data_IF_726420822119
#
_entry.id   IF_726420822119
#
_cell.length_a   1.000
_cell.length_b   1.000
_cell.length_c   1.000
_cell.angle_alpha   90.00
_cell.angle_beta   90.00
_cell.angle_gamma   90.00
#
_symmetry.space_group_name_H-M   'P 1'
#
loop_
_entity.id
_entity.type
_entity.pdbx_description
1 polymer ?
#
# COMPACT_ATOMS: atom_id res chain seq x y z
N UNK A 1 10.44 -41.96 -11.11
CA UNK A 1 9.65 -42.21 -10.34
C UNK A 1 10.86 -42.55 -9.08
N UNK A 2 12.22 -43.03 -9.32
CA UNK A 2 13.23 -43.06 -9.38
C UNK A 2 14.09 -41.84 -8.56
N UNK A 3 14.41 -41.51 -7.48
CA UNK A 3 15.31 -40.38 -7.34
C UNK A 3 14.73 -39.27 -7.47
N UNK A 4 12.59 -39.08 -6.79
CA UNK A 4 12.20 -37.51 -7.18
C UNK A 4 12.98 -36.42 -5.85
N UNK A 5 12.75 -35.22 -6.18
CA UNK A 5 13.61 -34.16 -5.40
C UNK A 5 11.94 -34.19 -4.76
N UNK A 6 10.82 -34.53 -4.34
CA UNK A 6 10.15 -34.20 -2.75
C UNK A 6 10.31 -33.92 -2.20
N UNK A 7 11.49 -34.65 -1.28
CA UNK A 7 11.87 -34.19 0.11
C UNK A 7 12.53 -32.66 0.37
N UNK A 8 13.11 -32.48 -0.64
CA UNK A 8 13.34 -30.78 -0.49
C UNK A 8 12.77 -29.97 -0.84
N UNK A 9 11.69 -30.43 -0.97
CA UNK A 9 10.28 -29.13 -0.91
C UNK A 9 9.72 -29.07 -0.01
N UNK A 10 9.38 -30.46 0.98
CA UNK A 10 8.92 -30.78 2.04
C UNK A 10 9.59 -30.08 3.28
N UNK A 11 10.84 -30.40 3.20
CA UNK A 11 11.96 -30.05 4.29
C UNK A 11 12.48 -28.86 4.55
N UNK A 12 12.38 -27.81 3.46
CA UNK A 12 12.20 -26.83 3.09
C UNK A 12 12.07 -25.78 4.34
N UNK A 13 13.18 -25.18 4.94
CA UNK A 13 12.96 -23.65 6.00
C UNK A 13 12.62 -22.65 5.82
N UNK A 14 12.83 -22.37 4.30
CA UNK A 14 12.69 -20.87 3.88
C UNK A 14 12.34 -20.58 2.33
N UNK A 15 12.03 -19.77 2.02
CA UNK A 15 11.24 -19.26 1.07
C UNK A 15 12.31 -19.41 -0.10
N UNK A 16 13.38 -19.09 -0.29
CA UNK A 16 14.35 -19.24 -1.48
C UNK A 16 14.75 -21.22 -1.57
N UNK A 17 14.70 -21.79 -0.47
CA UNK A 17 14.90 -23.16 -0.20
C UNK A 17 13.73 -23.68 -0.92
N UNK A 18 12.15 -22.93 -0.90
CA UNK A 18 11.14 -23.76 -1.75
C UNK A 18 11.66 -23.37 -2.95
N UNK A 19 11.85 -22.33 -3.36
CA UNK A 19 12.24 -21.96 -4.76
C UNK A 19 12.78 -22.48 -5.52
N UNK A 20 14.08 -23.36 -5.04
CA UNK A 20 15.35 -24.10 -5.18
C UNK A 20 15.17 -25.14 -6.05
N UNK A 21 13.90 -25.84 -4.80
CA UNK A 21 12.85 -27.26 -4.52
C UNK A 21 12.43 -27.30 -5.93
N UNK A 22 11.72 -26.52 -5.87
CA UNK A 22 10.39 -26.32 -7.05
C UNK A 22 11.36 -26.43 -8.21
N UNK A 23 12.20 -26.06 -8.65
CA UNK A 23 12.88 -25.77 -10.16
C UNK A 23 13.51 -26.78 -9.66
N UNK A 24 13.98 -27.95 -9.12
CA UNK A 24 14.64 -29.57 -9.02
C UNK A 24 13.36 -29.85 -9.47
N UNK A 25 12.59 -30.06 -8.69
CA UNK A 25 11.03 -31.09 -9.15
C UNK A 25 10.78 -30.80 -10.91
N UNK A 26 10.49 -29.62 -10.85
CA UNK A 26 9.86 -28.97 -12.40
C UNK A 26 11.37 -29.89 -13.30
N UNK A 27 12.43 -29.92 -13.41
CA UNK A 27 13.60 -29.61 -14.03
C UNK A 27 13.12 -31.39 -13.91
N UNK A 28 13.10 -32.40 -12.83
CA UNK A 28 12.98 -34.00 -13.26
C UNK A 28 12.06 -34.35 -13.60
N UNK A 29 10.34 -33.26 -13.86
CA UNK A 29 9.33 -33.47 -14.59
C UNK A 29 9.58 -33.64 -16.16
N UNK A 30 9.93 -32.71 -16.38
CA UNK A 30 10.70 -32.91 -17.81
C UNK A 30 11.05 -34.79 -18.55
N UNK A 31 11.61 -35.01 -17.88
CA UNK A 31 11.79 -36.62 -18.01
C UNK A 31 10.27 -37.41 -18.57
N UNK A 32 9.21 -36.69 -18.22
CA UNK A 32 8.21 -37.38 -18.68
C UNK A 32 8.19 -37.96 -20.19
N UNK A 33 8.88 -37.23 -20.97
CA UNK A 33 8.82 -37.60 -22.24
C UNK A 33 9.76 -38.83 -22.77
N UNK A 34 9.95 -39.17 -21.86
CA UNK A 34 10.77 -40.53 -21.99
C UNK A 34 10.15 -41.75 -21.37
N UNK A 35 9.29 -41.45 -20.54
CA UNK A 35 8.65 -42.33 -19.71
C UNK A 35 7.00 -42.72 -20.07
N UNK A 36 6.54 -42.41 -21.37
CA UNK A 36 5.01 -42.53 -22.02
C UNK A 36 4.13 -42.44 -20.40
N UNK A 37 4.42 -41.52 -19.57
CA UNK A 37 3.41 -41.19 -18.25
C UNK A 37 1.84 -40.55 -19.04
N UNK A 38 0.80 -40.89 -18.61
CA UNK A 38 -0.32 -40.53 -18.59
C UNK A 38 -0.84 -38.79 -17.90
N UNK A 39 -0.91 -38.72 -19.12
CA UNK A 39 -0.92 -37.29 -19.12
C UNK A 39 -2.15 -36.04 -17.71
N UNK A 40 -3.38 -37.15 -17.68
CA UNK A 40 -4.45 -36.73 -16.37
C UNK A 40 -3.66 -36.79 -15.07
N UNK A 41 -2.82 -37.74 -15.07
CA UNK A 41 -1.97 -38.25 -13.97
C UNK A 41 -0.93 -37.33 -13.61
N UNK A 42 -0.10 -36.75 -14.54
CA UNK A 42 0.88 -35.44 -14.46
C UNK A 42 -0.16 -34.05 -13.77
N UNK A 43 -1.23 -34.57 -14.40
CA UNK A 43 -2.13 -32.79 -14.31
C UNK A 43 -2.94 -32.88 -12.58
N UNK A 44 -2.56 -34.26 -12.58
CA UNK A 44 -3.07 -34.51 -10.86
C UNK A 44 -2.40 -34.32 -9.61
N UNK A 45 -0.89 -34.39 -10.10
CA UNK A 45 0.65 -34.89 -9.49
C UNK A 45 1.11 -33.01 -9.45
N UNK A 46 0.77 -32.24 -9.93
CA UNK A 46 1.12 -30.88 -10.21
C UNK A 46 0.05 -30.73 -8.52
N UNK A 47 -0.97 -30.86 -9.41
CA UNK A 47 -2.09 -30.30 -8.63
C UNK A 47 -1.57 -30.35 -6.43
N UNK A 48 -1.09 -31.88 -6.71
CA UNK A 48 -0.81 -31.73 -5.26
C UNK A 48 0.69 -31.76 -4.89
N UNK A 49 1.84 -31.26 -6.27
CA UNK A 49 2.84 -30.37 -5.92
C UNK A 49 2.64 -28.61 -5.38
N UNK A 50 1.17 -28.37 -5.85
CA UNK A 50 0.70 -27.19 -5.14
C UNK A 50 0.46 -26.75 -4.17
N UNK A 51 -0.08 -28.29 -3.45
CA UNK A 51 -0.37 -27.98 -2.22
C UNK A 51 0.45 -28.36 -1.77
N UNK A 52 1.52 -29.34 -1.61
CA UNK A 52 2.43 -29.41 -0.85
C UNK A 52 3.20 -27.98 -0.48
N UNK A 53 3.39 -27.40 -1.86
CA UNK A 53 4.28 -25.83 -1.72
C UNK A 53 2.98 -25.27 -0.91
N UNK A 54 2.11 -25.14 -0.80
CA UNK A 54 1.33 -24.15 -0.55
C UNK A 54 1.46 -24.54 1.34
N UNK A 55 1.10 -25.67 1.87
CA UNK A 55 1.32 -26.11 3.02
C UNK A 55 2.55 -25.69 3.51
N UNK A 56 3.66 -25.70 2.52
CA UNK A 56 5.06 -25.38 3.23
C UNK A 56 4.95 -23.56 3.32
N UNK A 57 4.58 -23.36 2.25
CA UNK A 57 4.77 -21.65 2.38
C UNK A 57 3.84 -21.39 3.62
N UNK A 58 2.96 -21.85 4.37
CA UNK A 58 1.91 -21.68 5.03
C UNK A 58 2.80 -21.63 6.36
N UNK A 59 3.76 -23.02 6.31
CA UNK A 59 4.83 -23.37 7.42
C UNK A 59 5.94 -21.95 7.95
N UNK A 60 5.96 -21.80 6.65
CA UNK A 60 7.15 -20.52 7.06
C UNK A 60 6.84 -19.47 7.38
N UNK A 61 5.69 -18.93 6.70
CA UNK A 61 4.97 -17.82 6.95
C UNK A 61 4.47 -17.40 8.38
N UNK A 62 3.23 -18.57 9.02
CA UNK A 62 3.46 -18.74 10.13
C UNK A 62 4.56 -18.34 11.58
N UNK A 63 5.31 -18.70 10.84
CA UNK A 63 6.53 -18.35 12.35
C UNK A 63 6.33 -16.73 12.42
N UNK A 64 6.51 -16.22 10.81
CA UNK A 64 6.88 -14.70 10.86
C UNK A 64 6.04 -13.66 10.92
N UNK A 65 4.72 -14.13 11.72
CA UNK A 65 3.59 -13.66 12.51
C UNK A 65 3.52 -12.03 11.69
N UNK A 66 2.60 -11.94 10.40
CA UNK A 66 2.98 -10.91 8.94
C UNK A 66 2.53 -9.84 9.70
N UNK A 67 1.31 -9.68 10.70
CA UNK A 67 1.04 -8.62 11.08
C UNK A 67 1.67 -7.69 12.32
N UNK A 68 2.56 -8.44 12.46
CA UNK A 68 3.34 -7.77 13.64
C UNK A 68 4.91 -7.16 13.80
N UNK A 69 5.39 -8.26 12.20
CA UNK A 69 6.67 -7.34 11.76
C UNK A 69 6.27 -5.89 10.98
N UNK A 70 7.70 -5.34 11.00
CA UNK A 70 7.98 -3.70 10.07
C UNK A 70 7.03 -4.08 8.78
N UNK A 71 7.02 -3.06 8.54
CA UNK A 71 6.82 -2.95 6.97
C UNK A 71 7.71 -2.98 5.81
N UNK A 72 9.28 -2.68 6.42
CA UNK A 72 10.27 -3.02 5.68
C UNK A 72 10.61 -4.41 5.51
N UNK A 73 10.77 -4.90 6.83
CA UNK A 73 10.81 -7.17 7.10
C UNK A 73 9.55 -7.41 6.20
N UNK A 74 8.36 -7.07 6.06
CA UNK A 74 7.06 -7.37 4.99
C UNK A 74 7.30 -7.56 3.82
N UNK A 75 7.65 -5.99 3.25
CA UNK A 75 7.82 -5.90 2.06
C UNK A 75 8.79 -6.76 1.34
N UNK A 76 9.84 -7.13 2.47
CA UNK A 76 10.89 -8.32 1.63
C UNK A 76 10.22 -9.24 1.45
N UNK A 77 9.85 -9.93 2.95
CA UNK A 77 9.05 -11.68 2.28
C UNK A 77 8.31 -11.45 1.62
N UNK A 78 7.09 -10.38 1.22
CA UNK A 78 6.03 -9.80 0.26
C UNK A 78 6.88 -10.12 -1.09
N UNK A 79 7.51 -10.13 -1.41
CA UNK A 79 8.41 -9.79 -2.59
C UNK A 79 9.46 -11.01 -2.71
N UNK A 80 9.94 -11.93 -1.71
CA UNK A 80 10.33 -13.19 -1.97
C UNK A 80 9.28 -13.93 -2.39
N UNK A 81 8.15 -14.15 -1.77
CA UNK A 81 6.67 -15.15 -2.25
C UNK A 81 6.56 -14.49 -3.71
N UNK A 82 6.48 -13.15 -3.91
CA UNK A 82 6.14 -12.79 -5.31
C UNK A 82 6.84 -14.00 -6.31
N UNK A 83 8.09 -13.55 -6.11
CA UNK A 83 8.97 -14.08 -6.82
C UNK A 83 8.85 -15.48 -6.73
N UNK A 84 8.55 -16.53 -5.52
CA UNK A 84 8.67 -17.90 -5.60
C UNK A 84 6.62 -18.29 -6.25
N UNK A 85 6.02 -17.44 -6.73
CA UNK A 85 4.84 -17.60 -7.19
C UNK A 85 5.12 -17.12 -8.62
N UNK A 86 5.70 -16.50 -9.31
CA UNK A 86 6.21 -16.16 -10.48
C UNK A 86 6.97 -17.47 -11.07
N UNK A 87 7.94 -17.96 -10.42
CA UNK A 87 8.75 -18.99 -10.72
C UNK A 87 8.34 -20.49 -11.13
N UNK A 88 6.86 -20.57 -10.08
CA UNK A 88 5.62 -21.34 -10.40
C UNK A 88 5.23 -21.01 -11.58
N UNK A 89 4.41 -20.18 -11.77
CA UNK A 89 3.88 -19.94 -13.28
C UNK A 89 4.80 -19.83 -14.25
N UNK A 90 6.07 -19.91 -14.52
CA UNK A 90 6.74 -19.64 -15.22
C UNK A 90 7.22 -21.27 -15.45
N UNK A 91 7.90 -22.22 -14.60
CA UNK A 91 7.88 -23.42 -15.02
C UNK A 91 6.58 -24.39 -14.87
N UNK A 92 5.40 -23.78 -14.45
CA UNK A 92 3.82 -24.63 -15.15
C UNK A 92 3.65 -24.27 -16.30
N UNK A 93 3.67 -23.17 -16.74
CA UNK A 93 3.56 -22.83 -18.31
C UNK A 93 4.37 -23.37 -19.23
N UNK A 94 5.76 -23.64 -19.33
CA UNK A 94 6.68 -24.33 -20.00
C UNK A 94 6.67 -25.65 -20.03
N UNK A 95 5.77 -26.83 -18.41
CA UNK A 95 5.54 -27.75 -18.39
C UNK A 95 4.32 -28.31 -19.31
N UNK A 96 3.41 -27.81 -18.82
CA UNK A 96 1.99 -27.27 -19.68
C UNK A 96 2.35 -27.73 -21.16
N UNK A 97 3.24 -26.30 -21.93
CA UNK A 97 3.43 -26.52 -23.25
C UNK A 97 4.21 -27.89 -23.68
N UNK A 98 5.38 -28.32 -22.61
CA UNK A 98 5.64 -29.67 -22.91
C UNK A 98 4.76 -31.05 -22.90
N UNK A 99 3.64 -30.58 -22.04
CA UNK A 99 2.59 -31.37 -22.00
C UNK A 99 1.95 -31.53 -23.54
N UNK A 100 1.35 -30.74 -23.95
CA UNK A 100 0.52 -30.62 -25.74
C UNK A 100 1.59 -30.70 -26.43
N UNK A 101 2.50 -30.55 -26.57
CA UNK A 101 3.69 -30.97 -27.23
C UNK A 101 3.80 -32.70 -27.57
N UNK A 102 3.62 -33.31 -26.33
CA UNK A 102 3.49 -34.93 -26.05
C UNK A 102 1.88 -35.21 -26.53
N UNK A 103 1.15 -34.44 -26.16
CA UNK A 103 -0.46 -35.20 -26.73
C UNK A 103 -0.47 -34.45 -28.27
N UNK A 104 -0.19 -33.76 -28.76
CA UNK A 104 0.11 -33.57 -30.05
C UNK A 104 0.67 -34.88 -31.20
N UNK A 105 1.48 -35.23 -30.05
CA UNK A 105 2.19 -36.70 -31.18
C UNK A 105 1.70 -37.64 -30.89
N UNK A 106 0.27 -38.35 -29.91
CA UNK A 106 -0.22 -39.09 -29.61
C UNK A 106 -1.33 -38.97 -30.36
N UNK A 107 -1.57 -38.47 -31.79
CA UNK A 107 -3.13 -38.03 -32.30
C UNK A 107 -4.36 -38.91 -32.34
N UNK A 108 -4.27 -40.35 -31.68
CA UNK A 108 -5.04 -41.57 -31.72
C UNK A 108 -6.11 -41.27 -30.55
N UNK A 109 -5.98 -40.55 -29.54
CA UNK A 109 -6.97 -40.37 -28.66
C UNK A 109 -7.60 -39.44 -28.36
N UNK A 110 -8.89 -39.11 -29.12
CA UNK A 110 -9.96 -37.77 -28.81
C UNK A 110 -9.86 -37.15 -27.24
N UNK A 111 -9.35 -37.50 -26.49
CA UNK A 111 -9.21 -37.00 -25.12
C UNK A 111 -9.60 -35.39 -24.97
N UNK A 112 -10.95 -34.87 -24.70
CA UNK A 112 -11.04 -33.75 -23.73
C UNK A 112 -10.78 -33.78 -23.09
N UNK A 113 -9.52 -33.50 -23.16
CA UNK A 113 -8.65 -32.78 -22.10
C UNK A 113 -8.80 -31.40 -21.26
N UNK A 114 -9.69 -31.77 -20.00
CA UNK A 114 -9.74 -30.71 -19.47
C UNK A 114 -8.57 -30.68 -18.68
N UNK A 115 -7.74 -29.51 -19.41
CA UNK A 115 -6.92 -28.88 -19.26
C UNK A 115 -6.76 -27.66 -17.37
N UNK A 116 -8.14 -27.73 -17.16
CA UNK A 116 -8.08 -26.74 -16.25
C UNK A 116 -7.62 -27.77 -14.53
N UNK A 117 -6.68 -27.11 -14.48
CA UNK A 117 -6.20 -27.50 -13.14
C UNK A 117 -5.95 -26.20 -12.07
N UNK A 118 -6.74 -25.43 -11.41
CA UNK A 118 -6.80 -25.02 -10.63
C UNK A 118 -5.98 -25.18 -9.28
N UNK A 119 -4.41 -24.34 -9.35
CA UNK A 119 -3.72 -25.01 -8.21
C UNK A 119 -3.75 -24.03 -6.50
N UNK A 120 -3.96 -24.97 -5.50
CA UNK A 120 -4.61 -24.86 -4.23
C UNK A 120 -3.22 -22.70 -4.24
N UNK A 121 -2.48 -23.00 -4.08
CA UNK A 121 -1.28 -21.84 -3.93
C UNK A 121 -2.14 -20.07 -4.61
N UNK A 122 -3.26 -20.43 -5.43
CA UNK A 122 -3.41 -19.30 -6.12
C UNK A 122 -4.32 -18.93 -5.32
N UNK A 123 -5.04 -18.71 -4.25
CA UNK A 123 -6.13 -18.57 -3.21
C UNK A 123 -5.10 -17.49 -2.56
N UNK A 124 -4.11 -18.31 -2.05
CA UNK A 124 -3.44 -17.32 -0.73
C UNK A 124 -2.12 -16.46 -1.95
N UNK A 125 -1.74 -16.49 -2.77
CA UNK A 125 -1.40 -15.70 -3.80
C UNK A 125 -2.22 -14.31 -3.32
N UNK A 126 -3.63 -14.60 -3.91
CA UNK A 126 -4.65 -13.61 -3.50
C UNK A 126 -4.79 -12.84 -2.24
N UNK A 127 -4.70 -13.78 -1.52
CA UNK A 127 -5.07 -13.40 0.11
C UNK A 127 -3.42 -12.58 0.23
N UNK A 128 -2.39 -13.01 0.26
CA UNK A 128 -1.40 -12.06 0.45
C UNK A 128 -1.27 -11.20 -0.31
N UNK A 129 -1.88 -10.71 -1.65
CA UNK A 129 -2.27 -9.26 -2.13
C UNK A 129 -2.68 -8.45 -1.56
N UNK A 130 -3.92 -8.83 -1.00
CA UNK A 130 -4.82 -7.88 -0.36
C UNK A 130 -4.27 -7.93 1.11
N UNK A 131 -3.33 -8.59 1.66
CA UNK A 131 -2.58 -8.03 2.95
C UNK A 131 -1.42 -7.38 2.68
N UNK A 132 -0.86 -7.35 1.69
CA UNK A 132 0.21 -6.27 1.11
C UNK A 132 -0.49 -4.83 1.10
N UNK A 133 -1.73 -4.51 -0.01
CA UNK A 133 -2.24 -3.90 -0.20
C UNK A 133 -2.61 -2.86 1.38
N UNK A 134 -3.48 -3.40 2.11
CA UNK A 134 -3.57 -3.25 3.42
C UNK A 134 -2.73 -2.41 4.21
N UNK A 135 -1.57 -3.73 4.44
CA UNK A 135 -0.41 -2.93 5.17
C UNK A 135 -0.08 -1.51 4.47
N UNK A 136 0.30 -1.48 3.26
CA UNK A 136 0.91 -0.02 2.34
C UNK A 136 -0.25 0.81 3.27
N UNK A 137 -1.64 0.91 2.93
CA UNK A 137 -2.41 1.71 3.28
C UNK A 137 -2.47 1.74 4.69
N UNK A 138 -1.93 0.88 5.90
CA UNK A 138 -2.05 1.37 7.21
C UNK A 138 -0.61 2.15 7.56
N UNK A 139 0.61 1.77 6.79
CA UNK A 139 1.52 3.00 7.06
C UNK A 139 1.57 3.83 6.11
N UNK A 140 0.80 4.07 5.22
CA UNK A 140 0.84 5.25 4.57
C UNK A 140 -0.26 6.38 5.79
N UNK A 141 -1.47 5.55 6.06
CA UNK A 141 -2.15 6.42 7.01
C UNK A 141 -1.85 7.00 8.16
N UNK A 142 -0.83 5.65 8.82
CA UNK A 142 0.40 6.21 10.01
C UNK A 142 1.26 7.33 9.96
N UNK A 143 1.77 7.40 8.74
CA UNK A 143 2.66 8.09 8.22
C UNK A 143 1.93 9.86 8.03
N UNK A 144 0.93 9.57 7.60
CA UNK A 144 0.46 11.21 7.22
C UNK A 144 -0.41 11.50 8.22
N UNK A 145 -1.38 11.01 9.22
CA UNK A 145 -1.79 11.63 10.25
C UNK A 145 -0.23 11.59 11.14
N UNK A 146 0.70 11.14 11.40
CA UNK A 146 1.47 11.48 12.31
C UNK A 146 2.26 13.06 11.82
N UNK A 147 2.08 13.36 10.23
CA UNK A 147 2.75 14.37 9.67
C UNK A 147 1.91 15.65 9.66
N UNK A 148 0.54 15.41 9.41
CA UNK A 148 -0.57 16.27 9.77
C UNK A 148 -0.51 16.98 11.23
N UNK A 149 -0.49 16.11 12.11
CA UNK A 149 -1.61 16.42 13.46
C UNK A 149 0.32 16.52 14.42
N UNK A 150 1.30 16.82 13.30
CA UNK A 150 2.69 17.18 14.31
C UNK A 150 2.26 18.56 14.78
N UNK A 151 2.52 19.14 16.20
CA UNK A 151 2.56 20.50 16.11
C UNK A 151 3.48 21.66 15.83
N UNK A 152 2.93 22.78 15.01
CA UNK A 152 3.59 23.73 14.47
C UNK A 152 4.13 24.15 15.60
N UNK A 153 5.57 23.28 15.57
CA UNK A 153 6.53 24.38 16.93
C UNK A 153 7.63 23.37 17.44
N UNK A 154 7.52 22.57 17.22
CA UNK A 154 8.94 21.57 17.10
C UNK A 154 9.46 21.68 16.45
N UNK A 155 11.22 22.38 15.58
CA UNK A 155 12.12 22.24 14.90
C UNK A 155 12.99 20.79 15.43
N UNK A 156 13.41 19.82 14.69
CA UNK A 156 13.94 18.89 15.02
C UNK A 156 15.54 19.46 15.40
N UNK A 157 15.88 19.32 16.45
CA UNK A 157 16.82 19.18 16.95
C UNK A 157 17.42 18.46 17.85
N UNK A 158 18.38 17.89 18.26
CA UNK A 158 18.42 16.42 19.24
C UNK A 158 19.16 16.93 20.39
N UNK A 159 18.49 16.46 21.66
CA UNK A 159 19.11 16.93 22.94
C UNK A 159 18.59 17.90 23.52
N UNK A 160 17.38 17.62 24.37
CA UNK A 160 17.15 17.79 25.84
C UNK A 160 16.10 16.84 26.19
N UNK A 161 16.30 16.66 27.69
CA UNK A 161 14.77 15.66 28.06
C UNK A 161 13.81 16.31 29.43
N UNK A 162 12.64 16.51 29.00
CA UNK A 162 11.39 16.43 29.66
C UNK A 162 11.07 18.00 29.89
N UNK A 163 9.73 18.06 29.17
CA UNK A 163 8.90 18.62 29.71
C UNK A 163 7.28 18.26 28.77
N UNK A 164 6.61 17.42 29.29
CA UNK A 164 5.68 17.01 29.25
C UNK A 164 4.45 18.24 28.75
N UNK A 165 4.03 18.83 27.81
CA UNK A 165 2.59 19.40 27.45
C UNK A 165 1.66 18.17 28.39
N UNK A 166 1.08 18.36 29.17
CA UNK A 166 0.00 17.87 29.57
C UNK A 166 -1.33 17.77 28.71
N UNK A 167 -1.64 16.71 27.92
CA UNK A 167 -3.00 16.27 27.28
C UNK A 167 -4.30 16.73 27.99
N UNK A 168 -4.62 17.76 27.90
CA UNK A 168 -5.51 18.66 27.98
C UNK A 168 -7.05 17.61 27.24
N UNK A 169 -7.61 16.46 28.42
CA UNK A 169 -8.81 15.61 27.57
C UNK A 169 -8.56 14.29 27.30
N UNK A 170 -8.59 13.17 28.29
CA UNK A 170 -8.13 11.57 27.82
C UNK A 170 -8.89 11.44 26.14
N UNK A 171 -8.63 11.86 25.13
CA UNK A 171 -9.12 11.73 24.14
C UNK A 171 -7.79 11.50 23.09
N UNK A 172 -7.69 9.72 23.21
CA UNK A 172 -6.85 9.06 22.28
C UNK A 172 -6.31 9.94 20.72
N UNK A 173 -5.03 9.96 20.87
CA UNK A 173 -5.19 11.31 19.58
C UNK A 173 -5.46 10.06 18.15
N UNK A 174 -5.57 10.80 17.64
CA UNK A 174 -5.85 9.96 15.93
C UNK A 174 -4.81 8.66 15.82
N UNK A 175 -3.38 8.98 16.06
CA UNK A 175 -2.38 8.09 15.91
C UNK A 175 -3.04 7.00 16.58
N UNK A 176 -3.56 7.16 17.95
CA UNK A 176 -3.63 6.38 18.72
C UNK A 176 -4.82 5.46 18.61
N UNK A 177 -5.79 6.07 17.87
CA UNK A 177 -7.03 5.35 17.23
C UNK A 177 -6.97 4.64 16.12
N UNK A 178 -5.61 4.98 15.35
CA UNK A 178 -5.67 4.17 14.41
C UNK A 178 -4.71 3.04 14.44
N UNK A 179 -3.93 3.05 15.32
CA UNK A 179 -2.96 2.10 16.10
C UNK A 179 -3.95 0.66 16.78
N UNK A 180 -4.77 1.36 17.83
CA UNK A 180 -5.76 0.67 17.89
C UNK A 180 -6.64 -0.26 17.14
N UNK A 181 -7.27 0.58 16.34
CA UNK A 181 -7.89 -0.12 14.90
C UNK A 181 -7.28 -1.23 13.95
N UNK A 182 -5.87 -0.96 14.25
CA UNK A 182 -4.84 -1.86 13.71
C UNK A 182 -4.65 -3.34 14.35
N UNK A 183 -4.83 -3.48 15.89
CA UNK A 183 -4.76 -4.23 16.81
C UNK A 183 -5.81 -5.13 16.67
N UNK A 184 -7.29 -4.66 16.50
CA UNK A 184 -8.14 -6.01 15.77
C UNK A 184 -8.00 -6.50 14.66
N UNK A 185 -6.92 -6.71 13.79
CA UNK A 185 -6.27 -6.47 12.73
C UNK A 185 -5.33 -7.59 12.59
N UNK A 186 -5.12 -7.30 13.97
CA UNK A 186 -3.62 -8.26 14.40
C UNK A 186 -4.24 -9.76 15.01
N UNK A 187 -5.04 -9.06 15.86
CA UNK A 187 -5.47 -10.63 16.49
C UNK A 187 -6.11 -11.82 15.14
N UNK A 188 -6.63 -11.05 14.48
CA UNK A 188 -6.88 -12.55 13.59
C UNK A 188 -6.35 -12.70 12.49
N UNK A 189 -5.91 -14.48 12.60
CA UNK A 189 -5.57 -15.04 11.23
C UNK A 189 -5.65 -14.37 10.19
N UNK A 190 -4.63 -14.05 9.58
CA UNK A 190 -4.61 -13.50 8.22
C UNK A 190 -4.01 -14.60 7.18
N UNK A 191 -3.28 -15.56 7.51
CA UNK A 191 -3.25 -16.65 6.59
C UNK A 191 -4.25 -17.84 5.99
N UNK A 192 -5.27 -17.91 6.96
CA UNK A 192 -6.14 -18.24 6.86
C UNK A 192 -6.97 -18.34 5.90
N UNK A 193 -7.17 -19.15 4.58
CA UNK A 193 -8.04 -19.04 3.18
C UNK A 193 -8.99 -19.93 3.23
N UNK A 194 -9.58 -20.59 4.29
CA UNK A 194 -10.49 -21.25 4.60
C UNK A 194 -11.73 -20.04 4.45
N UNK A 195 -13.11 -20.55 4.23
CA UNK A 195 -14.28 -19.78 4.17
C UNK A 195 -14.33 -19.19 5.32
N UNK A 196 -13.92 -19.91 6.89
CA UNK A 196 -14.01 -19.24 7.55
C UNK A 196 -13.35 -18.13 7.88
N UNK A 197 -12.02 -18.32 7.75
CA UNK A 197 -10.95 -17.35 7.58
C UNK A 197 -11.22 -15.92 6.78
N UNK A 198 -11.79 -16.02 5.31
CA UNK A 198 -12.03 -15.08 4.94
C UNK A 198 -13.33 -14.36 5.38
N UNK A 199 -14.41 -14.83 6.06
CA UNK A 199 -15.33 -14.07 6.46
C UNK A 199 -14.45 -13.48 7.95
N UNK A 200 -14.16 -13.96 8.61
CA UNK A 200 -13.37 -13.72 9.52
C UNK A 200 -12.69 -12.30 9.47
N UNK A 201 -11.89 -12.34 8.17
CA UNK A 201 -10.90 -11.22 7.65
C UNK A 201 -11.74 -9.87 7.25
N UNK A 202 -12.56 -10.29 6.24
CA UNK A 202 -13.35 -9.44 5.35
C UNK A 202 -14.55 -8.82 6.64
N UNK A 203 -14.48 -9.19 7.96
CA UNK A 203 -15.04 -8.33 9.20
C UNK A 203 -14.26 -7.76 9.78
N UNK A 204 -12.83 -8.20 9.70
CA UNK A 204 -11.55 -7.20 10.59
C UNK A 204 -11.38 -6.33 9.60
N UNK A 205 -11.39 -6.35 8.70
CA UNK A 205 -11.28 -5.15 7.55
C UNK A 205 -12.41 -4.22 7.27
N UNK A 206 -13.48 -4.81 7.52
CA UNK A 206 -14.92 -3.89 8.23
C UNK A 206 -14.54 -2.62 9.34
N UNK A 207 -14.59 -3.68 10.09
CA UNK A 207 -14.40 -3.15 11.53
C UNK A 207 -13.18 -1.97 11.12
N UNK A 208 -11.69 -2.37 11.08
CA UNK A 208 -10.80 -1.23 10.70
C UNK A 208 -11.35 -0.27 10.20
N UNK A 209 -12.15 -0.14 8.77
CA UNK A 209 -12.44 0.90 7.74
C UNK A 209 -13.65 1.63 8.26
N UNK A 210 -14.09 0.72 9.51
CA UNK A 210 -15.44 2.41 10.15
C UNK A 210 -14.72 2.50 11.71
N UNK A 211 -13.68 2.27 12.16
CA UNK A 211 -13.00 2.95 13.09
C UNK A 211 -11.93 3.63 12.14
N UNK A 212 -11.37 3.46 11.03
CA UNK A 212 -10.72 4.63 10.01
C UNK A 212 -12.02 6.03 10.17
N UNK A 213 -12.70 5.43 9.56
CA UNK A 213 -13.83 6.45 8.87
C UNK A 213 -14.12 7.39 9.83
N UNK A 214 -14.27 6.90 11.38
CA UNK A 214 -14.24 7.55 12.19
C UNK A 214 -13.54 8.75 12.80
N UNK A 215 -11.88 8.24 12.50
CA UNK A 215 -11.07 8.98 12.54
C UNK A 215 -11.23 9.73 11.64
N UNK A 216 -11.35 9.57 10.28
CA UNK A 216 -11.42 10.84 9.10
C UNK A 216 -12.23 11.60 9.00
N UNK A 217 -13.18 11.13 10.09
CA UNK A 217 -14.46 12.46 10.51
C UNK A 217 -13.94 13.30 11.45
N UNK A 218 -13.29 12.69 12.49
CA UNK A 218 -12.70 13.44 13.75
C UNK A 218 -11.65 14.80 12.73
N UNK A 219 -10.61 13.67 12.05
CA UNK A 219 -9.84 14.92 10.88
C UNK A 219 -10.30 15.98 10.16
N UNK A 220 -11.45 15.36 9.82
CA UNK A 220 -12.27 16.55 8.84
C UNK A 220 -13.07 17.54 9.25
N UNK A 221 -13.53 17.19 10.56
CA UNK A 221 -14.14 18.05 11.75
C UNK A 221 -12.94 19.31 12.16
N UNK A 222 -11.89 18.74 12.81
CA UNK A 222 -10.66 19.68 12.83
C UNK A 222 -10.17 20.80 11.66
N UNK A 223 -9.95 19.88 10.62
CA UNK A 223 -9.91 20.75 9.31
C UNK A 223 -10.83 21.87 9.07
N UNK A 224 -12.20 21.49 9.38
CA UNK A 224 -12.96 22.44 9.31
C UNK A 224 -12.94 23.94 10.31
N UNK A 225 -12.58 23.64 11.34
CA UNK A 225 -12.09 24.43 12.59
C UNK A 225 -11.15 24.72 12.08
N UNK A 226 -10.45 24.76 11.82
CA UNK A 226 -9.08 25.20 10.97
C UNK A 226 -9.03 26.06 10.34
N UNK A 227 -9.91 25.55 9.20
CA UNK A 227 -10.03 26.74 8.39
C UNK A 227 -11.01 27.42 8.57
N UNK A 228 -12.31 27.23 9.29
CA UNK A 228 -13.38 28.64 9.69
C UNK A 228 -12.25 29.84 9.93
N UNK A 229 -11.48 29.18 11.31
CA UNK A 229 -10.34 30.26 11.88
C UNK A 229 -9.63 31.23 10.94
N UNK A 230 -9.33 30.52 9.74
CA UNK A 230 -8.79 31.20 8.91
C UNK A 230 -9.03 32.43 8.55
N UNK A 231 -8.35 33.71 8.47
CA UNK A 231 -9.07 35.00 7.99
C UNK A 231 -8.07 35.34 6.34
N UNK A 232 -7.10 34.48 6.16
CA UNK A 232 -6.06 34.75 5.14
C UNK A 232 -6.32 34.13 4.18
N UNK A 233 -5.52 34.08 2.96
CA UNK A 233 -6.14 33.05 1.89
C UNK A 233 -4.52 32.19 1.86
N UNK A 234 -3.35 33.21 2.54
CA UNK A 234 -2.21 31.99 2.58
C UNK A 234 -2.26 31.53 4.04
N UNK A 235 -2.98 31.48 4.79
CA UNK A 235 -3.34 31.20 6.28
C UNK A 235 -4.00 29.53 6.00
N UNK A 236 -5.26 29.78 5.20
CA UNK A 236 -5.77 28.64 4.41
C UNK A 236 -4.76 27.97 3.78
N UNK A 237 -3.67 28.28 2.38
CA UNK A 237 -2.94 27.60 1.92
C UNK A 237 -1.82 26.96 2.84
N UNK A 238 -1.87 27.39 3.74
CA UNK A 238 -0.54 26.98 4.89
C UNK A 238 -1.70 25.45 5.74
N UNK A 239 -2.56 25.56 5.91
CA UNK A 239 -3.41 24.38 6.63
C UNK A 239 -3.28 23.64 5.31
N UNK A 240 -4.20 23.79 4.28
CA UNK A 240 -3.93 22.53 3.03
C UNK A 240 -2.96 21.88 2.80
N UNK A 241 -1.64 22.70 2.40
CA UNK A 241 -0.18 22.00 2.53
C UNK A 241 0.02 21.02 3.38
N UNK A 242 -0.20 21.25 4.50
CA UNK A 242 -0.24 20.32 5.95
C UNK A 242 -1.19 19.07 5.56
N UNK A 243 -2.41 19.03 5.05
CA UNK A 243 -3.55 18.28 4.75
C UNK A 243 -3.16 17.65 3.68
N UNK A 244 -2.10 18.02 2.56
CA UNK A 244 -2.12 17.54 1.03
C UNK A 244 -2.25 16.14 1.08
N UNK A 245 -1.52 15.42 1.98
CA UNK A 245 -1.28 13.98 1.76
C UNK A 245 -2.21 13.12 2.45
N UNK A 246 -3.58 13.66 2.74
CA UNK A 246 -4.52 12.85 3.18
C UNK A 246 -5.88 13.59 1.75
N UNK A 247 -5.68 14.47 0.79
CA UNK A 247 -6.28 14.95 -0.33
C UNK A 247 -7.11 13.24 -0.91
N UNK A 248 -6.03 11.70 -0.77
CA UNK A 248 -6.35 10.60 -1.25
C UNK A 248 -7.84 10.26 -0.86
N UNK A 249 -8.19 10.60 0.24
CA UNK A 249 -9.28 10.51 0.92
C UNK A 249 -10.28 10.97 0.48
N UNK A 250 -11.88 9.71 0.00
CA UNK A 250 -13.33 10.75 -0.35
C UNK A 250 -13.58 11.37 0.29
N UNK A 251 -13.73 11.28 1.83
CA UNK A 251 -13.99 12.17 2.55
C UNK A 251 -13.90 13.43 2.86
N UNK A 252 -12.85 13.45 3.19
CA UNK A 252 -11.66 14.38 3.59
C UNK A 252 -11.81 15.38 2.31
N UNK A 253 -11.38 14.81 1.10
CA UNK A 253 -11.84 15.38 -0.10
C UNK A 253 -12.60 16.38 -0.16
N UNK A 254 -13.81 15.66 0.18
CA UNK A 254 -15.33 16.21 0.17
C UNK A 254 -15.25 17.24 1.27
N UNK A 255 -14.74 17.42 2.35
CA UNK A 255 -14.89 18.62 2.79
C UNK A 255 -14.00 19.31 2.13
N UNK A 256 -12.70 19.41 1.45
CA UNK A 256 -11.93 19.89 1.03
C UNK A 256 -12.75 20.95 0.13
N UNK A 257 -13.33 20.70 -0.63
CA UNK A 257 -14.07 21.16 -2.35
C UNK A 257 -15.13 22.51 -1.38
N UNK A 258 -15.98 21.90 -0.51
CA UNK A 258 -16.50 23.12 0.22
C UNK A 258 -15.73 24.37 0.06
N UNK A 259 -14.96 24.02 0.93
CA UNK A 259 -13.62 25.30 1.07
C UNK A 259 -13.19 25.72 -0.25
N UNK A 260 -12.89 25.04 -1.36
CA UNK A 260 -12.33 25.06 -2.23
C UNK A 260 -12.88 26.49 -3.10
N UNK A 261 -14.27 26.19 -3.26
CA UNK A 261 -14.79 27.71 -3.73
C UNK A 261 -14.25 29.08 -3.16
N UNK A 262 -14.43 28.60 -1.59
CA UNK A 262 -14.01 30.53 -0.56
C UNK A 262 -13.01 30.47 -1.50
N UNK A 263 -11.88 29.52 -1.03
CA UNK A 263 -10.51 30.26 -1.40
C UNK A 263 -10.33 30.27 -2.61
N UNK A 264 -10.94 30.30 -4.05
CA UNK A 264 -11.22 30.38 -4.97
C UNK A 264 -11.59 31.86 -5.30
N UNK A 265 -12.29 32.65 -4.85
CA UNK A 265 -12.72 33.88 -4.38
C UNK A 265 -12.35 34.67 -3.45
N UNK A 266 -11.09 34.15 -2.39
CA UNK A 266 -10.57 35.09 -1.83
C UNK A 266 -8.64 34.80 -2.48
N UNK A 267 -8.51 33.98 -3.63
CA UNK A 267 -7.45 34.32 -4.19
C UNK A 267 -7.68 35.17 -5.28
N UNK A 268 -8.99 35.32 -5.96
CA UNK A 268 -9.22 35.87 -7.22
C UNK A 268 -9.33 37.29 -6.35
N UNK A 269 -9.95 38.04 -5.58
CA UNK A 269 -9.68 39.07 -4.77
C UNK A 269 -8.38 39.78 -4.88
N UNK A 270 -7.56 38.75 -4.17
CA UNK A 270 -5.87 38.90 -4.28
C UNK A 270 -5.39 39.48 -5.30
N UNK A 271 -5.78 38.63 -6.51
CA UNK A 271 -5.63 38.76 -7.68
C UNK A 271 -6.04 40.32 -8.35
N UNK A 272 -6.93 40.76 -7.49
CA UNK A 272 -7.39 41.87 -8.02
C UNK A 272 -6.98 42.68 -7.56
N UNK A 273 -6.89 42.88 -6.60
CA UNK A 273 -6.00 43.61 -5.46
C UNK A 273 -4.61 43.97 -5.85
N UNK A 274 -4.07 42.89 -6.59
CA UNK A 274 -2.86 42.65 -6.96
C UNK A 274 -2.68 43.71 -8.29
N UNK A 275 -3.70 43.43 -9.13
CA UNK A 275 -3.74 44.09 -10.10
C UNK A 275 -4.20 45.62 -10.41
N UNK A 276 -5.06 45.78 -9.58
CA UNK A 276 -5.27 47.39 -8.82
C UNK A 276 -4.03 48.20 -8.48
N UNK A 277 -3.00 47.47 -7.61
CA UNK A 277 -2.06 47.67 -7.54
C UNK A 277 -0.63 47.88 -8.52
N UNK A 278 -1.10 46.66 -9.46
CA UNK A 278 -0.21 46.97 -11.15
C UNK A 278 -0.60 48.03 -11.79
N UNK A 279 -1.81 48.70 -11.39
CA UNK A 279 -2.33 50.11 -12.21
C UNK A 279 -1.65 51.11 -12.11
N UNK A 280 -0.98 51.72 -13.08
CA UNK A 280 -0.18 52.66 -13.49
C UNK A 280 0.16 53.78 -12.14
N UNK A 281 -0.84 54.03 -11.48
CA UNK A 281 -0.97 55.36 -10.41
C UNK A 281 0.28 54.35 -8.82
N UNK A 282 0.16 53.10 -8.93
CA UNK A 282 1.50 52.61 -7.65
C UNK A 282 2.48 52.46 -8.34
N UNK A 283 2.61 52.56 -9.66
CA UNK A 283 4.51 52.09 -9.90
C UNK A 283 4.98 53.84 -9.91
N UNK A 284 4.23 54.51 -10.11
CA UNK A 284 4.95 56.03 -10.20
C UNK A 284 5.11 56.05 -9.15
N UNK A 285 4.21 56.11 -7.75
CA UNK A 285 4.23 56.45 -6.74
C UNK A 285 5.35 55.92 -6.02
N UNK A 286 5.34 54.37 -6.14
CA UNK A 286 6.52 53.57 -5.35
C UNK A 286 7.82 53.83 -6.21
N UNK A 287 7.90 54.11 -6.95
CA UNK A 287 9.04 54.40 -7.92
C UNK A 287 9.54 55.96 -7.32
N UNK A 288 9.02 57.33 -7.24
CA UNK A 288 9.23 58.19 -6.51
C UNK A 288 9.87 58.03 -5.52
N UNK A 289 9.00 57.31 -4.01
CA UNK A 289 9.30 57.05 -2.77
C UNK A 289 10.54 56.39 -2.87
N UNK A 290 10.54 54.95 -3.68
CA UNK A 290 12.01 54.25 -3.40
C UNK A 290 12.84 55.03 -3.96
N UNK A 291 12.99 55.96 -5.25
CA UNK A 291 14.36 56.64 -5.78
C UNK A 291 14.42 57.68 -5.04
N UNK A 292 13.81 58.21 -4.42
CA UNK A 292 13.76 59.16 -3.01
C UNK A 292 14.72 58.68 -1.96
N UNK A 293 14.09 57.43 -1.42
CA UNK A 293 14.81 57.17 0.42
C UNK A 293 15.37 55.85 0.09
N UNK A 294 15.78 54.72 -1.32
CA UNK A 294 16.40 54.07 -0.61
C UNK A 294 17.52 53.90 -2.28
N UNK A 295 17.85 55.07 -3.00
CA UNK A 295 18.70 55.32 -3.94
C UNK A 295 18.54 54.13 -5.22
N UNK A 296 17.39 53.87 -5.33
CA UNK A 296 17.07 52.92 -6.50
C UNK A 296 16.54 53.50 -7.68
N UNK A 297 17.54 53.52 -8.68
CA UNK A 297 17.09 54.02 -10.31
C UNK A 297 15.54 53.54 -10.78
N UNK A 298 15.00 54.02 -11.19
CA UNK A 298 13.16 54.11 -11.57
C UNK A 298 13.21 53.40 -12.44
N UNK A 299 13.82 52.74 -13.34
CA UNK A 299 13.76 51.62 -14.25
C UNK A 299 14.14 50.28 -12.86
N UNK A 300 14.84 49.86 -12.00
CA UNK A 300 14.36 48.81 -11.49
C UNK A 300 13.75 49.01 -10.57
N UNK A 301 13.03 50.13 -9.87
CA UNK A 301 12.18 50.59 -8.56
C UNK A 301 11.14 50.13 -9.77
N UNK A 302 10.37 50.21 -10.93
CA UNK A 302 9.74 49.48 -11.96
C UNK A 302 9.37 48.12 -12.06
N UNK A 303 10.32 47.57 -11.66
CA UNK A 303 10.41 46.10 -11.71
C UNK A 303 10.32 45.11 -10.23
N UNK A 304 10.25 46.02 -9.14
CA UNK A 304 10.21 45.43 -8.05
C UNK A 304 9.05 46.08 -7.12
#
# INVERSE_FOLDING_TARGET
MKDFPLNELVSATDLDSIKVALGNVFGHMKKIRATKYPIQRALRFIEAISRDMNAQILKVLGTRRLMHISIVEFDQLMMQCIQLFTKWDDEYDKFITLLRDISKKKRDEPVKLMWKVQPLHKKLEGRLVQIKAFRKQHEQLRVVIARVLRPAGTPSAETQPAETPQPHNGELTPVDQVNLAYEFVKEVDCLDVSVEGTTAWDAAQRRYEEHISRVETAITSRLRDQLGSARNANEMFSIFSRFNALFCRPQILGAVREYQTQLIQRVKEDIERLQAKFTKQYADHRGEILTQTFDIPPLSANII
#
